data_IF_884742869986
#
_entry.id   IF_884742869986
#
_cell.length_a   1.000
_cell.length_b   1.000
_cell.length_c   1.000
_cell.angle_alpha   90.00
_cell.angle_beta   90.00
_cell.angle_gamma   90.00
#
_symmetry.space_group_name_H-M   'P 1'
#
loop_
_entity.id
_entity.type
_entity.pdbx_description
1 polymer ?
#
# COMPACT_ATOMS: atom_id res chain seq x y z
N UNK A 1 10.49 -13.59 20.06
CA UNK A 1 10.84 -12.32 19.60
C UNK A 1 9.97 -11.05 19.63
N UNK A 2 10.12 -10.02 20.79
CA UNK A 2 8.85 -9.25 20.48
C UNK A 2 9.15 -8.02 19.76
N UNK A 3 7.99 -7.53 18.46
CA UNK A 3 8.12 -6.96 17.54
C UNK A 3 6.92 -5.78 17.75
N UNK A 4 8.07 -4.60 17.45
CA UNK A 4 6.72 -3.68 17.59
C UNK A 4 6.57 -2.49 16.53
N UNK A 5 5.68 -1.77 16.13
CA UNK A 5 5.91 -0.90 14.89
C UNK A 5 5.76 0.44 15.95
N UNK A 6 6.37 1.76 15.12
CA UNK A 6 6.22 2.91 15.27
C UNK A 6 5.42 3.67 13.99
N UNK A 7 4.85 4.39 13.89
CA UNK A 7 3.66 5.39 12.51
C UNK A 7 2.64 6.12 12.93
N UNK A 8 2.64 6.59 12.34
CA UNK A 8 1.75 7.76 12.79
C UNK A 8 0.17 7.32 13.33
N UNK A 9 0.04 6.31 13.44
CA UNK A 9 -0.90 6.27 13.91
C UNK A 9 -1.10 6.67 15.61
N UNK A 10 -2.29 6.67 15.49
CA UNK A 10 -3.01 7.08 17.31
C UNK A 10 -3.52 6.48 18.77
N UNK A 11 -2.68 5.23 17.94
CA UNK A 11 -3.26 3.62 18.93
C UNK A 11 -1.93 3.38 19.60
N UNK A 12 -2.30 2.70 20.67
CA UNK A 12 -1.00 1.82 21.41
C UNK A 12 -1.36 0.45 21.34
N UNK A 13 -0.68 -0.97 21.30
CA UNK A 13 -0.61 -1.51 21.61
C UNK A 13 -1.64 -2.72 20.22
N UNK A 14 -2.57 -4.02 20.17
CA UNK A 14 -2.75 -4.84 19.30
C UNK A 14 -3.62 -3.65 18.68
N UNK A 15 -4.09 -3.95 17.67
CA UNK A 15 -4.77 -3.06 16.74
C UNK A 15 -6.37 -3.16 16.98
N UNK A 16 -7.18 -2.00 17.33
CA UNK A 16 -8.28 -1.94 17.81
C UNK A 16 -9.37 -2.54 17.09
N UNK A 17 -10.26 -3.55 17.23
CA UNK A 17 -11.54 -4.16 16.57
C UNK A 17 -12.05 -3.98 15.39
N UNK A 18 -12.42 -2.50 15.58
CA UNK A 18 -13.71 -1.45 14.83
C UNK A 18 -12.59 -0.27 14.09
N UNK A 19 -11.13 -0.63 14.45
CA UNK A 19 -10.31 0.04 13.36
C UNK A 19 -10.84 0.14 11.67
N UNK A 20 -10.73 1.21 11.00
CA UNK A 20 -11.70 1.29 9.68
C UNK A 20 -10.07 0.77 8.76
N UNK A 21 -9.33 0.85 8.51
CA UNK A 21 -8.28 0.43 7.87
C UNK A 21 -7.59 -0.74 8.19
N UNK A 22 -7.31 -2.59 7.93
CA UNK A 22 -7.03 -3.43 8.33
C UNK A 22 -6.50 -4.35 6.89
N UNK A 23 -5.08 -3.37 6.37
CA UNK A 23 -4.69 -3.95 5.28
C UNK A 23 -3.52 -2.91 5.55
N UNK A 24 -2.22 -3.54 4.67
CA UNK A 24 -0.91 -3.11 4.80
C UNK A 24 -0.20 -3.55 6.18
N UNK A 25 0.04 -2.11 7.06
CA UNK A 25 0.35 -1.79 7.86
C UNK A 25 -0.18 -2.77 9.18
N UNK A 26 -1.39 -2.23 9.52
CA UNK A 26 -2.17 -3.32 10.30
C UNK A 26 -2.13 -4.85 9.67
N UNK A 27 -2.38 -5.32 8.90
CA UNK A 27 -1.97 -6.60 8.59
C UNK A 27 -0.41 -6.82 8.78
N UNK A 28 0.56 -6.69 9.12
CA UNK A 28 2.15 -7.02 9.38
C UNK A 28 1.86 -7.01 10.67
N UNK A 29 1.40 -6.03 11.04
CA UNK A 29 1.06 -5.69 12.79
C UNK A 29 0.35 -7.46 13.38
N UNK A 30 -0.99 -7.21 12.67
CA UNK A 30 -1.64 -8.66 13.36
C UNK A 30 -0.81 -10.01 12.97
N UNK A 31 -0.29 -10.15 11.59
CA UNK A 31 0.28 -11.25 11.41
C UNK A 31 1.40 -11.86 12.41
N UNK A 32 2.50 -10.90 12.59
CA UNK A 32 3.28 -10.86 13.16
C UNK A 32 3.08 -10.74 14.67
N UNK A 33 1.47 -10.94 14.84
CA UNK A 33 1.33 -10.53 16.78
C UNK A 33 2.22 -9.61 17.14
N UNK A 34 2.55 -8.50 16.38
CA UNK A 34 2.83 -7.47 17.35
C UNK A 34 2.29 -6.21 18.05
N UNK A 35 2.91 -5.41 18.59
CA UNK A 35 2.56 -3.78 19.09
C UNK A 35 2.52 -2.73 18.02
N UNK A 36 1.66 -2.01 18.31
CA UNK A 36 1.54 -0.90 17.80
C UNK A 36 2.30 0.49 18.91
N UNK A 37 2.83 1.61 18.33
CA UNK A 37 3.03 2.86 19.52
C UNK A 37 3.06 3.82 18.37
N UNK A 38 2.30 5.04 18.19
CA UNK A 38 2.74 6.18 17.79
C UNK A 38 3.94 6.21 17.79
N UNK A 39 4.59 6.85 16.91
CA UNK A 39 6.33 7.39 16.57
C UNK A 39 7.01 8.00 17.53
N UNK A 40 6.06 9.19 18.43
CA UNK A 40 6.20 10.56 19.45
C UNK A 40 6.72 9.33 20.54
N UNK A 41 6.14 7.93 20.69
CA UNK A 41 6.28 7.36 21.95
C UNK A 41 7.57 6.02 22.01
N UNK A 42 8.25 6.46 20.42
CA UNK A 42 9.83 5.66 20.41
C UNK A 42 10.39 4.99 21.37
N UNK A 43 10.17 5.58 23.09
CA UNK A 43 10.74 5.29 24.61
C UNK A 43 9.98 4.36 25.13
N UNK A 44 8.67 4.29 24.32
CA UNK A 44 8.12 3.06 24.75
C UNK A 44 8.52 1.37 24.56
N UNK A 45 9.25 1.53 23.60
CA UNK A 45 9.56 0.02 22.67
C UNK A 45 10.87 -0.16 22.87
N UNK A 46 11.64 0.35 23.76
CA UNK A 46 13.27 0.29 24.07
C UNK A 46 13.18 -1.45 24.98
N UNK A 47 13.76 -1.73 23.89
CA UNK A 47 14.10 -3.16 24.97
C UNK A 47 12.98 -4.39 24.13
N UNK A 48 12.23 -3.82 22.70
CA UNK A 48 12.04 -4.56 21.96
C UNK A 48 12.54 -4.93 21.36
N UNK A 49 12.97 -6.44 20.75
CA UNK A 49 13.64 -7.32 19.93
C UNK A 49 14.15 -6.72 18.22
N UNK A 50 12.97 -6.28 17.87
CA UNK A 50 12.61 -5.91 16.63
C UNK A 50 11.69 -4.42 16.88
N UNK A 51 12.02 -3.54 15.89
CA UNK A 51 11.16 -2.46 15.78
C UNK A 51 11.45 -1.91 13.96
N UNK A 52 9.76 -1.84 13.74
CA UNK A 52 9.57 -0.96 12.42
C UNK A 52 8.94 0.20 12.46
N UNK A 53 9.81 0.97 11.60
CA UNK A 53 9.04 2.26 11.69
C UNK A 53 8.83 2.67 10.34
N UNK A 54 7.33 3.54 10.37
CA UNK A 54 6.86 3.72 9.37
C UNK A 54 6.78 5.42 9.17
N UNK A 55 7.68 6.07 8.28
CA UNK A 55 7.07 7.39 8.12
C UNK A 55 5.82 7.87 7.47
N UNK A 56 4.92 8.87 8.00
CA UNK A 56 3.98 9.20 6.97
C UNK A 56 4.19 9.96 5.94
N UNK A 57 3.85 10.04 5.35
CA UNK A 57 3.64 10.90 3.35
C UNK A 57 3.81 12.34 3.77
N UNK A 58 3.42 12.70 4.98
CA UNK A 58 3.18 13.73 5.27
C UNK A 58 4.43 14.89 5.89
N UNK A 59 4.31 16.73 5.48
CA UNK A 59 5.73 17.26 6.18
C UNK A 59 5.52 17.29 7.50
N UNK A 60 4.00 17.06 8.45
CA UNK A 60 3.54 17.19 9.54
C UNK A 60 4.83 16.52 10.45
N UNK A 61 5.64 15.48 9.91
CA UNK A 61 7.05 14.76 10.96
C UNK A 61 8.03 15.61 10.45
N UNK A 62 8.07 15.49 9.39
CA UNK A 62 9.66 16.32 9.76
C UNK A 62 9.82 17.61 10.44
N UNK A 63 8.52 18.44 9.82
CA UNK A 63 8.60 19.94 10.62
C UNK A 63 8.18 20.10 11.98
N UNK A 64 8.58 21.29 12.47
CA UNK A 64 7.79 21.40 13.99
C UNK A 64 6.33 21.77 13.60
N UNK A 65 5.92 22.76 12.75
CA UNK A 65 4.56 22.97 12.16
C UNK A 65 3.81 21.94 12.05
N UNK A 66 3.95 20.95 11.71
CA UNK A 66 2.91 20.03 11.13
C UNK A 66 2.85 18.85 12.34
N UNK A 67 3.69 18.87 13.57
CA UNK A 67 4.03 17.87 14.54
C UNK A 67 2.53 18.97 15.38
N UNK A 68 2.36 20.03 15.59
CA UNK A 68 1.30 20.87 16.86
C UNK A 68 -0.07 20.06 16.38
N UNK A 69 -0.41 19.02 15.27
CA UNK A 69 -1.72 18.47 14.84
C UNK A 69 -1.46 17.06 15.57
N UNK A 70 -0.74 16.48 16.37
CA UNK A 70 -0.50 15.22 17.23
C UNK A 70 -0.67 15.80 18.26
N UNK A 71 -1.82 15.01 19.42
CA UNK A 71 -1.70 15.10 20.28
C UNK A 71 -0.67 14.33 21.24
N UNK A 72 0.27 15.59 22.05
CA UNK A 72 0.66 15.17 22.95
C UNK A 72 2.59 15.06 22.53
N UNK A 73 2.68 15.15 21.31
CA UNK A 73 3.99 15.95 20.87
C UNK A 73 4.81 17.43 20.83
N UNK A 74 6.02 17.25 21.50
CA UNK A 74 6.54 18.42 21.42
C UNK A 74 6.92 18.99 19.91
N UNK A 75 6.41 20.11 19.63
CA UNK A 75 6.85 20.47 18.32
C UNK A 75 8.44 21.41 17.85
N UNK A 76 9.05 21.83 19.23
CA UNK A 76 10.56 21.64 19.48
C UNK A 76 11.19 21.22 18.88
N UNK A 77 11.12 19.93 18.67
CA UNK A 77 12.50 19.29 17.89
C UNK A 77 11.70 18.62 16.88
N UNK A 78 12.61 18.55 15.29
CA UNK A 78 11.38 17.79 14.29
C UNK A 78 11.72 15.98 14.34
N UNK A 79 10.86 15.43 14.08
CA UNK A 79 11.09 13.93 14.38
C UNK A 79 12.12 13.16 13.80
N UNK A 80 12.62 14.07 12.73
CA UNK A 80 14.54 13.50 11.81
C UNK A 80 15.28 13.65 13.02
N UNK A 81 15.49 14.89 13.96
CA UNK A 81 16.09 14.77 14.95
C UNK A 81 16.06 14.38 16.18
N UNK A 82 15.25 13.71 16.25
CA UNK A 82 15.13 12.66 17.71
C UNK A 82 16.03 11.63 17.47
N UNK A 83 16.37 11.43 18.43
CA UNK A 83 17.87 10.10 18.45
C UNK A 83 16.91 8.98 18.32
N UNK A 84 16.01 8.46 17.53
CA UNK A 84 14.98 7.57 17.57
C UNK A 84 15.99 6.03 17.35
N UNK A 85 16.93 6.24 16.30
CA UNK A 85 17.82 4.75 15.95
C UNK A 85 18.69 4.25 17.11
N UNK A 86 19.51 5.87 17.13
CA UNK A 86 20.36 5.52 18.32
C UNK A 86 20.01 5.18 19.57
N UNK A 87 18.95 5.27 20.44
CA UNK A 87 18.23 5.56 21.73
C UNK A 87 17.56 3.82 21.84
N UNK A 88 17.41 3.08 20.32
CA UNK A 88 16.87 2.06 20.10
C UNK A 88 17.86 0.60 20.17
N UNK A 89 18.72 1.39 19.60
CA UNK A 89 20.11 0.60 19.43
C UNK A 89 20.63 0.15 20.73
N UNK A 90 20.55 1.19 21.10
CA UNK A 90 21.50 0.97 22.91
C UNK A 90 21.11 -0.64 23.81
N UNK A 91 20.12 -0.77 23.44
CA UNK A 91 19.11 -2.07 23.88
C UNK A 91 19.11 -2.64 23.48
N UNK A 92 20.00 -3.23 22.33
CA UNK A 92 20.39 -4.04 20.95
C UNK A 92 19.10 -4.31 20.27
N UNK A 93 18.25 -3.51 20.14
CA UNK A 93 17.00 -3.51 19.25
C UNK A 93 17.27 -3.09 17.38
N UNK A 94 16.97 -4.40 17.07
CA UNK A 94 16.94 -4.59 15.77
C UNK A 94 15.97 -2.91 14.93
N UNK A 95 16.21 -2.16 14.08
CA UNK A 95 15.15 -1.13 13.71
C UNK A 95 15.55 -1.36 12.13
N UNK A 96 14.18 -1.54 11.55
CA UNK A 96 14.11 -1.54 9.94
C UNK A 96 13.25 -0.41 9.94
N UNK A 97 13.03 0.18 8.91
CA UNK A 97 12.66 1.44 8.39
C UNK A 97 11.51 0.58 7.09
N UNK A 98 10.48 0.46 7.17
CA UNK A 98 9.15 0.56 6.02
C UNK A 98 9.20 1.56 5.17
N UNK A 99 8.88 1.25 3.59
CA UNK A 99 8.55 3.02 2.89
C UNK A 99 7.26 2.89 3.00
N UNK A 100 6.49 3.92 2.75
CA UNK A 100 5.45 4.45 3.18
C UNK A 100 4.98 5.25 1.70
N UNK A 101 4.64 4.66 0.65
CA UNK A 101 4.90 5.46 -1.02
C UNK A 101 6.08 4.76 -1.72
N UNK A 102 6.03 6.01 -2.85
CA UNK A 102 7.44 5.70 -3.44
C UNK A 102 8.51 6.09 -2.93
N UNK A 103 9.37 5.90 -3.34
CA UNK A 103 10.64 6.61 -2.78
C UNK A 103 11.11 7.92 -3.06
N UNK A 104 10.72 8.24 -4.47
CA UNK A 104 10.92 9.99 -4.70
C UNK A 104 10.04 10.47 -4.31
N UNK A 105 9.29 9.97 -3.04
CA UNK A 105 8.32 10.64 -2.49
C UNK A 105 9.04 12.03 -1.38
N UNK A 106 10.32 11.87 -0.96
CA UNK A 106 10.87 12.64 -0.25
C UNK A 106 11.63 13.95 -1.35
N UNK A 107 11.49 13.64 -2.54
CA UNK A 107 11.86 14.65 -3.35
C UNK A 107 11.61 16.03 -3.63
N UNK A 108 10.47 15.97 -2.51
CA UNK A 108 9.34 17.06 -2.44
C UNK A 108 9.71 18.00 -1.36
N UNK A 109 10.80 17.14 -0.87
CA UNK A 109 11.01 18.10 0.79
C UNK A 109 12.69 19.15 0.58
N UNK A 110 12.25 19.59 1.53
CA UNK A 110 13.44 21.03 1.38
C UNK A 110 14.67 19.60 1.52
N UNK A 111 15.70 20.38 0.91
CA UNK A 111 17.23 19.96 0.79
C UNK A 111 17.70 19.28 2.32
N UNK A 112 17.68 20.16 3.03
CA UNK A 112 17.78 19.64 4.48
C UNK A 112 17.06 18.66 5.17
N UNK A 113 15.65 18.49 5.06
CA UNK A 113 14.55 17.76 5.53
C UNK A 113 15.47 15.55 4.87
N UNK A 114 15.92 16.60 3.07
CA UNK A 114 15.78 14.86 2.40
C UNK A 114 17.31 14.52 3.16
N UNK A 115 18.18 15.54 3.75
CA UNK A 115 19.82 14.66 3.84
C UNK A 115 19.31 14.39 5.24
N UNK A 116 18.07 14.65 6.29
CA UNK A 116 17.83 14.11 7.34
C UNK A 116 17.17 12.98 7.50
N UNK A 117 16.31 12.61 6.37
CA UNK A 117 16.10 11.35 6.02
C UNK A 117 16.95 10.39 6.12
N UNK A 118 17.11 10.52 5.09
CA UNK A 118 18.59 9.56 4.53
C UNK A 118 19.86 9.40 5.22
N UNK A 119 20.09 10.75 6.17
CA UNK A 119 20.94 10.05 7.53
C UNK A 119 20.14 9.22 8.56
N UNK A 120 18.62 9.32 8.47
CA UNK A 120 17.84 8.62 9.51
C UNK A 120 18.25 7.09 8.88
N UNK A 121 17.47 6.77 7.58
CA UNK A 121 17.94 5.68 6.95
C UNK A 121 19.23 5.31 7.46
N UNK A 122 20.56 5.52 6.90
CA UNK A 122 21.60 4.83 7.48
C UNK A 122 21.76 4.41 9.05
N UNK A 123 21.21 5.06 9.53
CA UNK A 123 21.49 4.71 11.33
C UNK A 123 20.85 2.92 11.42
N UNK A 124 19.67 2.89 10.55
CA UNK A 124 18.99 1.57 10.35
C UNK A 124 19.62 0.09 10.63
N UNK A 125 18.72 -1.03 11.21
CA UNK A 125 19.65 -2.15 10.74
C UNK A 125 19.44 -2.53 8.76
N UNK A 126 18.57 -2.06 8.43
CA UNK A 126 17.90 -2.07 7.07
C UNK A 126 16.55 -1.63 7.04
N UNK A 127 16.07 -1.81 5.95
CA UNK A 127 15.05 -1.27 4.78
C UNK A 127 14.11 -2.12 4.17
N UNK A 128 13.05 -1.97 4.22
CA UNK A 128 11.77 -2.67 3.47
C UNK A 128 10.94 -2.23 2.46
N UNK A 129 10.88 -2.31 1.32
CA UNK A 129 10.23 -1.60 0.23
C UNK A 129 9.30 -2.35 -0.15
N UNK A 130 8.23 -1.97 -1.25
CA UNK A 130 7.26 -2.39 -2.08
C UNK A 130 7.40 -3.12 -3.06
N UNK A 131 8.33 -2.46 -4.06
CA UNK A 131 9.11 -2.97 -4.91
C UNK A 131 9.99 -3.03 -5.65
N UNK A 132 10.92 -4.05 -6.21
CA UNK A 132 11.63 -4.63 -6.83
C UNK A 132 12.51 -2.97 -7.08
N UNK A 133 12.07 -2.17 -8.31
CA UNK A 133 12.61 -0.78 -8.66
C UNK A 133 12.70 -0.01 -7.28
N UNK A 134 12.20 0.00 -6.07
CA UNK A 134 12.46 0.69 -4.83
C UNK A 134 13.92 0.17 -3.90
N UNK A 135 14.15 -1.36 -3.88
CA UNK A 135 14.88 -2.00 -3.27
C UNK A 135 15.90 -1.73 -4.71
N UNK A 136 16.04 -1.28 -5.33
CA UNK A 136 17.16 -1.12 -6.55
C UNK A 136 17.66 -0.04 -6.10
N UNK A 137 16.89 0.80 -5.74
CA UNK A 137 16.74 2.27 -5.70
C UNK A 137 17.95 2.69 -4.14
N UNK A 138 16.99 2.31 -2.96
CA UNK A 138 17.62 2.06 -1.95
C UNK A 138 19.21 1.31 -1.91
N UNK A 139 19.17 0.40 -2.59
CA UNK A 139 20.68 -0.36 -2.17
C UNK A 139 21.84 0.25 -3.24
N UNK A 140 21.16 1.19 -4.23
CA UNK A 140 22.07 2.06 -4.59
C UNK A 140 22.70 3.57 -3.78
N UNK A 141 21.61 3.77 -3.00
CA UNK A 141 22.09 4.72 -1.95
C UNK A 141 22.57 4.46 -0.38
N UNK A 142 22.15 3.06 -0.25
CA UNK A 142 23.03 2.20 1.12
C UNK A 142 24.00 0.58 0.69
N UNK A 143 24.89 0.92 0.04
CA UNK A 143 25.50 -0.42 -0.40
C UNK A 143 26.07 -1.72 0.64
N UNK A 144 25.90 -1.11 1.87
CA UNK A 144 25.97 -2.22 2.49
C UNK A 144 25.17 -3.08 3.72
N UNK A 145 23.35 -2.18 3.09
CA UNK A 145 22.72 -1.97 4.45
C UNK A 145 21.34 -2.76 3.66
N UNK A 146 20.90 -3.84 4.54
CA UNK A 146 20.12 -4.33 4.21
C UNK A 146 18.68 -4.20 3.45
N UNK A 147 18.40 -4.42 2.50
CA UNK A 147 17.07 -3.82 1.80
C UNK A 147 16.15 -4.75 1.06
N UNK A 148 15.55 -5.50 1.42
CA UNK A 148 14.44 -6.13 1.14
C UNK A 148 13.26 -5.98 0.73
N UNK A 149 12.06 -6.79 0.22
CA UNK A 149 10.78 -6.47 -0.20
C UNK A 149 10.02 -6.56 0.86
N UNK A 150 9.02 -6.03 0.90
CA UNK A 150 7.85 -6.41 2.36
C UNK A 150 6.30 -6.56 1.23
N UNK A 151 6.16 -7.42 0.81
CA UNK A 151 4.33 -7.56 0.32
C UNK A 151 3.13 -6.72 0.98
N UNK A 152 2.69 -6.58 0.43
CA UNK A 152 1.44 -5.33 1.00
C UNK A 152 0.72 -7.46 1.65
N UNK A 153 -0.51 -7.11 2.87
CA UNK A 153 -0.91 -8.31 3.25
C UNK A 153 -2.47 -7.62 3.50
N UNK A 154 -3.44 -8.41 3.80
CA UNK A 154 -4.51 -8.44 4.55
C UNK A 154 -4.77 -9.12 5.47
N UNK A 155 -5.87 -8.36 6.37
CA UNK A 155 -6.48 -9.65 7.33
C UNK A 155 -7.41 -10.62 6.94
N UNK A 156 -7.41 -11.64 6.18
CA UNK A 156 -8.05 -12.35 5.58
C UNK A 156 -9.21 -13.11 6.28
N UNK A 157 -9.15 -13.15 7.66
CA UNK A 157 -9.58 -13.45 8.69
C UNK A 157 -11.12 -12.55 8.80
N UNK A 158 -10.82 -11.50 8.75
CA UNK A 158 -11.89 -10.58 8.63
C UNK A 158 -13.09 -10.76 7.48
N UNK A 159 -12.77 -10.94 6.25
CA UNK A 159 -13.33 -11.11 4.96
C UNK A 159 -14.05 -12.61 4.64
N UNK A 160 -13.21 -13.30 5.23
CA UNK A 160 -13.28 -14.99 5.05
C UNK A 160 -14.97 -15.72 4.16
N UNK A 161 -15.99 -14.64 5.01
CA UNK A 161 -17.13 -15.21 4.91
C UNK A 161 -17.54 -14.05 3.54
N UNK A 162 -16.85 -13.07 2.97
CA UNK A 162 -17.56 -12.34 2.31
C UNK A 162 -17.01 -13.17 0.24
N UNK A 163 -18.47 -13.33 -0.36
CA UNK A 163 -18.61 -14.60 -1.31
C UNK A 163 -18.47 -13.56 -2.69
N UNK A 164 -18.02 -13.62 -3.60
CA UNK A 164 -17.91 -12.95 -4.69
C UNK A 164 -19.19 -13.06 -5.24
N UNK A 165 -19.75 -11.64 -5.57
CA UNK A 165 -21.19 -11.61 -6.34
C UNK A 165 -21.54 -11.46 -8.02
N UNK A 166 -19.94 -11.16 -8.14
CA UNK A 166 -20.09 -10.65 -10.02
C UNK A 166 -21.05 -10.43 -10.84
N UNK A 167 -21.13 -8.87 -10.42
CA UNK A 167 -22.07 -8.02 -11.56
C UNK A 167 -21.19 -7.35 -12.95
N UNK A 168 -22.39 -7.54 -13.59
CA UNK A 168 -21.80 -6.87 -14.99
C UNK A 168 -20.92 -5.09 -14.91
N UNK A 169 -20.07 -4.91 -13.84
CA UNK A 169 -19.34 -3.44 -13.80
C UNK A 169 -18.24 -3.62 -13.52
N UNK A 170 -17.99 -2.26 -13.73
CA UNK A 170 -16.02 -2.24 -13.80
C UNK A 170 -15.93 -1.10 -12.56
N UNK A 171 -14.55 -1.41 -11.66
CA UNK A 171 -14.44 -1.07 -10.89
C UNK A 171 -12.75 -0.10 -11.32
N UNK A 172 -12.51 1.21 -11.15
CA UNK A 172 -11.58 1.98 -11.29
C UNK A 172 -10.84 1.94 -9.86
N UNK A 173 -9.39 1.78 -10.14
CA UNK A 173 -8.64 2.41 -8.35
C UNK A 173 -8.31 3.97 -8.73
N UNK A 174 -7.75 4.82 -7.98
CA UNK A 174 -7.64 6.05 -7.22
C UNK A 174 -8.25 7.20 -7.94
N UNK A 175 -7.63 8.20 -7.75
CA UNK A 175 -8.36 9.38 -8.19
C UNK A 175 -7.84 10.07 -9.26
N UNK A 176 -8.22 11.10 -9.84
CA UNK A 176 -8.26 12.12 -11.27
C UNK A 176 -7.13 12.63 -11.10
N UNK A 177 -6.38 12.37 -10.38
CA UNK A 177 -4.70 12.97 -10.35
C UNK A 177 -3.86 12.88 -10.48
N UNK A 178 -2.74 12.96 -10.93
CA UNK A 178 -1.39 12.82 -12.24
C UNK A 178 -0.56 11.94 -11.63
N UNK A 179 -0.91 11.66 -9.96
CA UNK A 179 -0.22 10.67 -9.29
C UNK A 179 -1.20 8.97 -8.93
N UNK A 180 -2.22 9.11 -9.50
CA UNK A 180 -3.58 7.69 -9.45
C UNK A 180 -3.62 7.15 -10.50
N UNK A 181 -3.62 8.03 -11.57
CA UNK A 181 -4.37 7.98 -13.18
C UNK A 181 -5.68 7.30 -13.07
N UNK A 182 -6.33 7.98 -12.55
CA UNK A 182 -7.47 8.10 -12.43
C UNK A 182 -8.45 7.75 -13.79
N UNK A 183 -7.90 9.09 -14.61
CA UNK A 183 -8.61 9.50 -16.06
C UNK A 183 -7.97 8.53 -17.06
N UNK A 184 -7.02 7.65 -16.77
CA UNK A 184 -6.55 6.49 -18.11
C UNK A 184 -7.21 5.66 -17.69
N UNK A 185 -7.45 5.20 -15.94
CA UNK A 185 -8.17 4.37 -15.58
C UNK A 185 -9.65 3.98 -16.43
N UNK A 186 -10.49 5.32 -16.12
CA UNK A 186 -11.80 5.36 -16.53
C UNK A 186 -11.88 5.83 -17.86
N UNK A 187 -11.09 6.02 -18.99
CA UNK A 187 -11.15 5.72 -20.19
C UNK A 187 -10.50 4.30 -20.70
N UNK A 188 -10.10 3.61 -20.08
CA UNK A 188 -10.32 2.24 -20.43
C UNK A 188 -11.08 1.28 -19.95
N UNK A 189 -11.80 1.82 -18.72
CA UNK A 189 -12.64 0.99 -18.31
C UNK A 189 -13.72 1.30 -19.00
N UNK A 190 -13.98 2.75 -19.88
CA UNK A 190 -15.55 2.83 -20.73
C UNK A 190 -15.95 1.55 -21.82
N UNK A 191 -14.49 1.95 -22.37
CA UNK A 191 -14.46 0.32 -23.48
C UNK A 191 -14.85 -0.63 -22.99
N UNK A 192 -15.28 -1.46 -21.84
CA UNK A 192 -16.53 -2.47 -21.28
C UNK A 192 -17.57 -1.95 -21.79
N UNK A 193 -18.03 -0.99 -21.95
CA UNK A 193 -19.55 -0.40 -21.80
C UNK A 193 -20.61 -0.55 -20.98
N UNK A 194 -19.90 -0.71 -19.84
CA UNK A 194 -20.42 -1.63 -18.69
C UNK A 194 -20.56 0.15 -17.43
N UNK A 195 -21.37 -0.04 -16.31
CA UNK A 195 -21.28 0.90 -15.32
C UNK A 195 -19.58 1.20 -14.23
N UNK A 196 -19.31 2.16 -14.52
CA UNK A 196 -17.84 2.35 -13.98
C UNK A 196 -18.27 2.87 -12.32
N UNK A 197 -17.20 2.22 -11.38
CA UNK A 197 -17.60 2.63 -10.31
C UNK A 197 -16.16 3.15 -9.28
N UNK A 198 -15.77 4.20 -8.63
CA UNK A 198 -14.63 4.30 -8.39
C UNK A 198 -14.73 5.02 -6.83
N UNK A 199 -14.03 5.09 -5.74
CA UNK A 199 -13.79 5.50 -4.42
C UNK A 199 -13.81 6.46 -4.16
N UNK A 200 -15.08 7.28 -3.66
CA UNK A 200 -14.52 9.18 -3.45
C UNK A 200 -13.74 9.37 -2.60
N UNK A 201 -12.80 10.46 -3.53
CA UNK A 201 -12.11 10.29 -2.81
C UNK A 201 -12.15 12.48 -2.09
N UNK A 202 -10.79 12.23 -1.25
CA UNK A 202 -10.90 13.53 -0.46
C UNK A 202 -10.40 14.66 -1.70
N UNK A 203 -10.07 14.11 -2.70
CA UNK A 203 -9.48 15.14 -3.69
C UNK A 203 -10.20 14.92 -4.92
N UNK A 204 -11.19 14.80 -4.98
CA UNK A 204 -12.31 15.10 -6.11
C UNK A 204 -11.93 15.90 -7.03
N UNK A 205 -12.23 15.82 -8.33
CA UNK A 205 -11.64 17.07 -8.94
C UNK A 205 -13.39 17.56 -9.04
N UNK A 206 -13.25 19.14 -9.31
CA UNK A 206 -14.42 19.78 -10.00
C UNK A 206 -14.86 18.60 -11.05
N UNK A 207 -16.13 18.87 -11.72
CA UNK A 207 -16.94 17.42 -12.30
C UNK A 207 -16.86 16.46 -12.36
N UNK A 208 -16.14 15.55 -11.58
CA UNK A 208 -15.78 14.14 -11.75
C UNK A 208 -17.14 13.66 -11.55
N UNK A 209 -18.48 14.20 -11.32
CA UNK A 209 -19.70 13.71 -11.02
C UNK A 209 -20.24 14.10 -12.82
N UNK A 210 -19.41 14.70 -13.39
CA UNK A 210 -20.50 15.01 -14.63
C UNK A 210 -20.07 13.70 -15.77
N UNK A 211 -19.21 13.00 -15.56
CA UNK A 211 -18.15 12.12 -16.37
C UNK A 211 -19.60 10.84 -16.79
N UNK A 212 -19.63 10.21 -17.75
CA UNK A 212 -20.49 9.11 -18.12
C UNK A 212 -20.27 8.46 -17.53
N UNK A 213 -21.47 7.65 -17.07
CA UNK A 213 -21.02 6.41 -16.31
C UNK A 213 -20.32 5.97 -15.16
N UNK A 214 -19.69 7.04 -14.64
CA UNK A 214 -19.02 7.02 -13.44
C UNK A 214 -20.11 7.39 -12.34
N UNK A 215 -19.77 6.14 -11.48
CA UNK A 215 -20.41 6.52 -9.80
C UNK A 215 -19.29 6.22 -8.97
N UNK A 216 -19.62 7.00 -8.08
CA UNK A 216 -18.80 7.00 -6.81
C UNK A 216 -19.47 6.04 -5.66
N UNK A 217 -18.66 5.36 -4.68
CA UNK A 217 -18.81 4.65 -3.43
C UNK A 217 -18.47 6.17 -2.60
N UNK A 218 -19.07 6.24 -1.33
CA UNK A 218 -18.60 6.93 -0.15
C UNK A 218 -17.53 6.40 0.72
N UNK A 219 -16.35 7.21 1.05
CA UNK A 219 -15.47 6.73 1.86
C UNK A 219 -16.04 5.63 2.86
N UNK A 220 -15.85 4.54 2.80
CA UNK A 220 -16.21 3.51 3.68
C UNK A 220 -15.37 2.67 4.81
N UNK A 221 -15.35 1.94 5.30
CA UNK A 221 -14.30 1.08 6.45
C UNK A 221 -13.89 -0.03 5.45
N UNK A 222 -12.49 -0.17 5.50
CA UNK A 222 -11.53 -1.78 4.58
C UNK A 222 -12.64 -2.80 4.15
N UNK A 223 -13.43 -3.24 5.41
CA UNK A 223 -14.48 -4.39 5.07
C UNK A 223 -15.19 -4.21 4.39
N UNK A 224 -15.93 -3.33 4.77
CA UNK A 224 -17.19 -2.86 3.93
C UNK A 224 -16.95 -2.72 2.18
N UNK A 225 -15.70 -2.00 2.33
CA UNK A 225 -14.88 -1.85 0.71
C UNK A 225 -14.71 -3.25 0.07
N UNK A 226 -14.16 -4.00 1.00
CA UNK A 226 -14.13 -5.30 0.34
C UNK A 226 -15.55 -6.02 -0.28
N UNK A 227 -16.74 -5.70 0.65
CA UNK A 227 -17.94 -6.09 0.15
C UNK A 227 -18.52 -5.53 -0.77
N UNK A 228 -18.13 -4.54 -1.10
CA UNK A 228 -18.43 -4.12 -2.46
C UNK A 228 -17.48 -4.38 -3.41
N UNK A 229 -16.42 -4.75 -3.68
CA UNK A 229 -15.17 -5.10 -4.19
C UNK A 229 -15.34 -6.23 -5.06
N UNK A 230 -16.27 -7.29 -3.87
CA UNK A 230 -16.39 -8.69 -4.21
C UNK A 230 -17.74 -8.61 -5.28
N UNK A 231 -18.33 -7.62 -5.42
CA UNK A 231 -19.18 -7.46 -6.78
C UNK A 231 -18.74 -7.06 -7.98
N UNK A 232 -17.95 -6.96 -8.10
CA UNK A 232 -17.26 -6.72 -9.53
C UNK A 232 -16.44 -7.72 -10.28
N UNK A 233 -17.04 -7.57 -11.43
CA UNK A 233 -16.51 -8.23 -12.71
C UNK A 233 -14.92 -8.00 -12.90
N UNK A 234 -15.04 -6.74 -13.53
CA UNK A 234 -13.60 -6.23 -14.06
C UNK A 234 -12.98 -4.85 -13.17
N UNK A 235 -11.53 -5.24 -13.17
CA UNK A 235 -11.49 -3.93 -12.40
C UNK A 235 -9.93 -3.14 -13.61
N UNK A 236 -9.78 -1.98 -13.36
CA UNK A 236 -8.61 -1.21 -13.87
C UNK A 236 -8.15 0.05 -13.09
N UNK A 237 -6.82 0.07 -13.58
CA UNK A 237 -5.96 0.60 -12.10
C UNK A 237 -4.77 1.24 -12.81
N UNK A 238 -4.73 1.84 -13.65
CA UNK A 238 -3.46 2.92 -14.60
C UNK A 238 -2.72 3.87 -13.48
N UNK A 239 -2.46 3.25 -12.41
CA UNK A 239 -1.40 3.93 -11.45
C UNK A 239 -0.20 4.64 -11.94
N UNK A 240 0.32 5.83 -12.16
CA UNK A 240 1.81 5.91 -12.30
C UNK A 240 2.26 6.07 -11.10
N UNK A 241 1.81 5.88 -10.06
CA UNK A 241 2.79 5.93 -9.05
C UNK A 241 3.02 4.44 -8.40
N UNK A 242 4.56 3.70 -8.61
CA UNK A 242 4.79 2.31 -8.10
C UNK A 242 4.67 2.69 -6.77
N UNK A 243 3.62 1.45 -5.84
CA UNK A 243 3.19 1.46 -4.19
C UNK A 243 3.16 0.18 -4.24
N UNK A 244 2.27 0.23 -2.49
CA UNK A 244 1.93 -0.94 -2.30
C UNK A 244 1.21 -2.04 -3.26
N UNK A 245 0.31 -1.44 -4.01
CA UNK A 245 -0.56 -2.43 -4.97
C UNK A 245 -1.54 -2.85 -4.31
N UNK A 246 -2.08 -2.47 -3.49
CA UNK A 246 -3.07 -3.04 -2.51
C UNK A 246 -4.50 -2.93 -3.60
N UNK A 247 -4.42 -2.45 -3.68
CA UNK A 247 -6.54 -2.76 -5.10
C UNK A 247 -5.56 -3.85 -5.84
N UNK A 248 -4.71 -4.17 -6.82
CA UNK A 248 -4.87 -5.28 -7.25
C UNK A 248 -4.69 -6.44 -6.32
N UNK A 249 -4.40 -6.59 -4.95
CA UNK A 249 -4.25 -7.49 -3.99
C UNK A 249 -5.97 -7.87 -3.68
N UNK A 250 -6.19 -6.37 -3.50
CA UNK A 250 -7.83 -6.81 -2.98
C UNK A 250 -8.52 -7.32 -4.07
N UNK A 251 -8.48 -6.87 -4.77
CA UNK A 251 -9.45 -7.62 -6.71
C UNK A 251 -8.88 -8.91 -6.70
N UNK A 252 -7.68 -9.28 -6.61
CA UNK A 252 -7.09 -11.00 -6.58
C UNK A 252 -7.88 -11.81 -5.67
N UNK A 253 -8.29 -11.29 -4.76
CA UNK A 253 -8.53 -12.54 -3.21
C UNK A 253 -9.93 -13.05 -3.96
N UNK A 254 -10.57 -12.09 -4.49
CA UNK A 254 -12.12 -12.06 -5.25
C UNK A 254 -11.63 -12.67 -7.01
N UNK A 255 -11.19 -13.00 -7.20
CA UNK A 255 -10.44 -13.58 -8.58
C UNK A 255 -10.94 -12.04 -9.62
N UNK A 256 -11.01 -10.80 -9.27
CA UNK A 256 -11.03 -10.17 -10.43
C UNK A 256 -9.90 -10.00 -11.32
N UNK A 257 -9.71 -9.76 -12.10
CA UNK A 257 -9.06 -9.63 -13.15
C UNK A 257 -8.65 -8.20 -13.47
N UNK A 258 -7.31 -7.48 -12.94
CA UNK A 258 -7.43 -5.93 -12.79
C UNK A 258 -6.15 -5.74 -13.91
N UNK A 259 -6.38 -5.02 -15.18
CA UNK A 259 -5.69 -4.47 -15.89
C UNK A 259 -5.15 -3.34 -15.40
N UNK A 260 -3.76 -3.21 -15.08
CA UNK A 260 -2.81 -2.19 -14.06
C UNK A 260 -1.42 -1.95 -14.36
N UNK A 261 -0.53 -0.87 -13.41
CA UNK A 261 0.72 -0.87 -13.90
C UNK A 261 2.07 -1.90 -13.48
N UNK A 262 2.07 -2.68 -14.75
CA UNK A 262 3.56 -3.64 -14.91
C UNK A 262 4.55 -3.35 -13.84
N UNK A 263 5.04 -2.25 -13.46
CA UNK A 263 6.20 -1.63 -12.58
C UNK A 263 5.51 -1.90 -10.97
N UNK A 264 4.22 -1.72 -10.70
CA UNK A 264 3.77 -2.37 -9.52
C UNK A 264 3.99 -4.15 -9.56
N UNK A 265 4.93 -4.35 -8.27
CA UNK A 265 5.24 -6.00 -8.42
C UNK A 265 4.13 -7.09 -7.69
N UNK A 266 2.96 -5.88 -7.51
CA UNK A 266 1.68 -7.12 -6.74
C UNK A 266 0.84 -7.21 -7.48
N UNK A 267 0.78 -5.99 -8.99
CA UNK A 267 0.10 -6.02 -10.08
C UNK A 267 0.67 -6.95 -10.47
N UNK A 268 2.23 -7.03 -11.13
CA UNK A 268 2.56 -8.03 -11.80
C UNK A 268 2.86 -9.14 -11.40
N UNK A 269 2.75 -9.56 -10.28
CA UNK A 269 2.35 -10.99 -9.81
C UNK A 269 1.06 -11.87 -9.66
N UNK A 270 0.28 -10.79 -9.27
CA UNK A 270 -1.24 -10.94 -9.61
C UNK A 270 -2.06 -11.18 -10.84
N UNK A 271 -1.72 -10.67 -11.79
CA UNK A 271 -2.23 -10.22 -12.90
C UNK A 271 -1.54 -10.41 -14.26
N UNK A 272 -0.37 -10.92 -14.19
CA UNK A 272 0.78 -10.99 -14.76
C UNK A 272 0.57 -10.34 -16.66
N UNK A 273 -0.59 -11.25 -17.15
CA UNK A 273 -1.03 -10.92 -18.49
C UNK A 273 -1.67 -9.64 -18.62
N UNK A 274 -2.34 -8.93 -17.84
CA UNK A 274 -3.28 -8.03 -17.40
C UNK A 274 -2.26 -6.43 -17.04
N UNK A 275 -0.90 -6.68 -16.59
CA UNK A 275 -0.12 -5.73 -16.73
C UNK A 275 0.48 -4.98 -17.91
N UNK A 276 0.57 -3.28 -17.86
CA UNK A 276 0.80 -2.66 -19.02
C UNK A 276 1.95 -1.51 -18.42
N UNK A 277 2.70 -0.69 -19.24
CA UNK A 277 2.86 0.88 -18.97
C UNK A 277 1.90 1.57 -18.88
N UNK A 278 2.02 2.05 -17.92
CA UNK A 278 0.47 3.24 -17.81
C UNK A 278 0.76 4.40 -19.12
N UNK A 279 1.59 4.31 -19.59
CA UNK A 279 1.80 5.19 -20.94
C UNK A 279 1.04 4.64 -21.80
N UNK A 280 1.17 2.96 -22.39
CA UNK A 280 0.48 2.45 -22.93
C UNK A 280 -1.05 1.56 -23.13
N UNK A 281 -1.84 3.02 -23.30
CA UNK A 281 -3.40 2.78 -23.26
C UNK A 281 -3.99 1.97 -24.22
N UNK A 282 -3.18 2.14 -25.48
CA UNK A 282 -3.36 1.32 -26.49
C UNK A 282 -3.51 -0.46 -26.20
N UNK A 283 -2.59 -0.57 -25.96
CA UNK A 283 -2.34 -2.36 -24.89
C UNK A 283 -3.17 -2.54 -23.86
N UNK A 284 -3.46 -1.61 -22.99
CA UNK A 284 -4.53 -2.24 -21.90
C UNK A 284 -6.29 -1.74 -22.56
N UNK A 285 -6.12 -0.87 -23.38
CA UNK A 285 -7.87 -1.45 -24.60
C UNK A 285 -7.70 -2.58 -24.93
N UNK A 286 -6.81 -2.74 -25.58
CA UNK A 286 -6.97 -4.49 -26.24
C UNK A 286 -6.95 -5.76 -24.88
N UNK A 287 -6.37 -5.23 -23.88
CA UNK A 287 -6.97 -6.53 -22.84
C UNK A 287 -8.09 -6.66 -22.43
N UNK A 288 -8.65 -5.15 -22.72
CA UNK A 288 -10.61 -5.29 -22.53
C UNK A 288 -11.22 -6.17 -23.44
N UNK A 289 -10.57 -6.03 -24.43
CA UNK A 289 -10.87 -6.92 -25.61
C UNK A 289 -10.94 -8.49 -25.29
N UNK A 290 -9.34 -8.53 -24.84
CA UNK A 290 -9.87 -9.76 -24.51
C UNK A 290 -10.36 -10.29 -23.37
N UNK A 291 -10.64 -9.62 -22.28
CA UNK A 291 -11.54 -9.52 -21.42
C UNK A 291 -13.20 -10.13 -21.44
N UNK A 292 -13.40 -9.25 -22.92
CA UNK A 292 -15.02 -9.11 -23.13
C UNK A 292 -15.16 -10.82 -23.38
N UNK A 293 -13.91 -11.44 -23.85
CA UNK A 293 -14.03 -13.19 -24.12
C UNK A 293 -14.32 -13.71 -22.59
N UNK A 294 -15.45 -14.78 -22.47
CA UNK A 294 -15.50 -15.23 -21.30
C UNK A 294 -14.87 -15.87 -20.82
N UNK A 295 -14.25 -17.20 -21.97
CA UNK A 295 -12.86 -18.41 -21.20
C UNK A 295 -11.60 -17.54 -21.33
N UNK A 296 -11.17 -16.57 -21.92
CA UNK A 296 -10.66 -15.49 -21.45
C UNK A 296 -10.21 -15.20 -19.99
N UNK A 297 -11.51 -14.31 -19.67
CA UNK A 297 -11.99 -13.87 -18.67
C UNK A 297 -11.95 -14.81 -17.59
N UNK A 298 -12.79 -16.16 -17.22
CA UNK A 298 -12.74 -17.16 -16.27
C UNK A 298 -10.83 -17.69 -16.08
N UNK A 299 -10.11 -17.93 -17.10
CA UNK A 299 -8.56 -17.72 -17.04
C UNK A 299 -8.11 -17.17 -16.15
N UNK A 300 -8.76 -15.66 -16.47
CA UNK A 300 -7.87 -14.33 -15.62
C UNK A 300 -8.24 -14.54 -13.90
N UNK A 301 -9.72 -14.59 -13.75
CA UNK A 301 -10.29 -14.62 -12.65
C UNK A 301 -9.64 -15.70 -12.08
N UNK A 302 -9.48 -16.96 -12.28
CA UNK A 302 -8.69 -18.15 -11.63
C UNK A 302 -6.98 -17.84 -11.26
N UNK A 303 -6.76 -17.69 -12.60
CA UNK A 303 -5.45 -17.50 -12.52
C UNK A 303 -4.73 -16.47 -11.40
N UNK A 304 -5.55 -15.01 -11.17
CA UNK A 304 -5.24 -14.16 -9.87
C UNK A 304 -5.59 -14.70 -9.14
N UNK A 305 -6.77 -15.78 -8.49
CA UNK A 305 -6.86 -16.09 -7.34
C UNK A 305 -5.85 -17.33 -7.03
N UNK A 306 -5.02 -18.35 -8.09
CA UNK A 306 -4.08 -18.93 -7.56
C UNK A 306 -2.74 -18.32 -7.41
N UNK A 307 -2.49 -17.30 -8.24
CA UNK A 307 -1.43 -15.84 -8.02
C UNK A 307 -1.57 -15.38 -6.12
N UNK A 308 -2.85 -14.85 -5.97
CA UNK A 308 -2.95 -14.79 -4.29
C UNK A 308 -2.52 -15.73 -3.77
N UNK A 309 -2.86 -17.34 -3.61
CA UNK A 309 -2.90 -17.79 -2.38
C UNK A 309 -1.46 -18.28 -2.52
N UNK A 310 -0.46 -18.13 -3.68
CA UNK A 310 1.01 -18.66 -3.83
C UNK A 310 1.61 -17.44 -3.37
N UNK A 311 1.21 -15.91 -3.38
CA UNK A 311 2.46 -15.20 -3.01
C UNK A 311 1.77 -14.44 -1.97
N UNK A 312 0.59 -14.03 -1.41
CA UNK A 312 -0.20 -13.33 -0.33
C UNK A 312 -0.80 -13.63 0.88
N UNK A 313 -1.13 -15.10 0.86
CA UNK A 313 -1.68 -15.69 1.62
C UNK A 313 -0.60 -15.22 3.21
N UNK A 314 -1.36 -14.78 4.32
CA UNK A 314 -0.68 -14.97 5.71
C UNK A 314 0.57 -15.78 6.01
N UNK A 315 0.36 -17.01 5.64
CA UNK A 315 1.28 -18.30 5.95
C UNK A 315 2.29 -17.76 5.30
N UNK A 316 2.33 -17.46 3.63
CA UNK A 316 3.33 -17.41 2.80
C UNK A 316 4.14 -16.13 3.12
N UNK A 317 3.19 -14.82 3.12
CA UNK A 317 3.69 -13.60 3.78
C UNK A 317 5.15 -13.55 5.03
N UNK A 318 4.41 -14.46 6.37
CA UNK A 318 5.15 -14.87 7.69
C UNK A 318 6.01 -15.80 7.41
N UNK A 319 6.15 -16.47 6.55
CA UNK A 319 7.49 -17.48 6.33
C UNK A 319 8.53 -16.36 5.73
N UNK A 320 8.30 -15.70 4.60
CA UNK A 320 9.36 -15.06 4.08
C UNK A 320 9.48 -13.82 5.00
N UNK A 321 8.88 -12.86 5.52
CA UNK A 321 9.24 -11.97 6.64
C UNK A 321 10.16 -12.47 7.72
N UNK A 322 9.96 -13.91 8.40
CA UNK A 322 10.82 -14.15 9.22
C UNK A 322 11.73 -15.05 8.75
N UNK A 323 12.48 -14.91 7.51
CA UNK A 323 13.25 -15.15 6.98
C UNK A 323 14.17 -14.11 6.72
N UNK A 324 13.57 -12.98 6.78
CA UNK A 324 14.19 -11.71 6.46
C UNK A 324 14.42 -10.92 7.71
N UNK A 325 14.42 -11.18 9.05
CA UNK A 325 14.50 -10.82 10.51
C UNK A 325 15.96 -11.03 10.83
#
# INVERSE_FOLDING_TARGET
MRIAFLSEMGFVGKIPSNHQNMRTEFAWIHALDAVHFPIQKFNEVIGFDVVFIIFPKGKFFISAEGMKIMDGFNPATPLLEQPIVPTLKESNTKVYYIQEGPHWLWNDYEIVEQIQFYNFLAQTDGIFAHNLSDVAYYRGMFKNKKVEIIHSLMIEDLIKDIKPQTEDKVLIGGNFCRWYGGFESYMVASEFGLPIWGQESHAKRVNEGAMDNLNHFPRMSWIDWMREVSKFKYAVHLMPTVAAGTFALNCAYFGIPVIGNEKVDTQRLLHPNLSVDVSDVESAMLMVEMLKDETFYKKKSEESKDNYHTYYTKEVWLNDMMNKL
#
